data_IF_305340176680
#
_entry.id   IF_305340176680
#
_cell.length_a   1.000
_cell.length_b   1.000
_cell.length_c   1.000
_cell.angle_alpha   90.00
_cell.angle_beta   90.00
_cell.angle_gamma   90.00
#
_symmetry.space_group_name_H-M   'P 1'
#
loop_
_entity.id
_entity.type
_entity.pdbx_description
1 polymer ?
#
# COMPACT_ATOMS: atom_id res chain seq x y z
N UNK A 1 -6.31 -31.00 -3.11
CA UNK A 1 -5.20 -30.71 -2.18
C UNK A 1 -5.31 -29.40 -2.75
N UNK A 2 -5.13 -28.33 -1.62
CA UNK A 2 -4.93 -26.89 -1.79
C UNK A 2 -3.90 -26.47 -1.79
N UNK A 3 -3.39 -26.11 -2.84
CA UNK A 3 -2.15 -25.36 -3.71
C UNK A 3 -1.58 -24.09 -3.19
N UNK A 4 -1.14 -23.36 -2.49
CA UNK A 4 -0.67 -22.48 -1.75
C UNK A 4 0.47 -22.10 -1.98
N UNK A 5 0.53 -20.31 -2.37
CA UNK A 5 1.91 -20.00 -2.23
C UNK A 5 1.92 -19.13 -0.67
N UNK A 6 3.15 -18.29 -0.20
CA UNK A 6 3.31 -17.90 0.65
C UNK A 6 4.20 -16.92 0.38
N UNK A 7 3.96 -15.29 0.51
CA UNK A 7 4.76 -14.35 0.06
C UNK A 7 5.36 -13.61 1.44
N UNK A 8 6.12 -13.10 1.79
CA UNK A 8 5.96 -12.63 3.19
C UNK A 8 8.05 -12.47 3.09
N UNK A 9 8.06 -11.23 3.44
CA UNK A 9 10.14 -10.86 3.67
C UNK A 9 10.59 -11.41 4.80
N UNK A 10 9.62 -11.96 5.50
CA UNK A 10 10.25 -12.49 6.82
C UNK A 10 10.00 -14.21 6.86
N UNK A 11 11.31 -14.33 6.65
CA UNK A 11 11.75 -16.03 6.94
C UNK A 11 11.13 -16.92 7.81
N UNK A 12 11.17 -15.84 9.05
CA UNK A 12 10.60 -16.87 10.27
C UNK A 12 8.83 -16.91 10.08
N UNK A 13 8.43 -15.96 9.64
CA UNK A 13 6.80 -15.59 9.50
C UNK A 13 6.79 -16.77 8.85
N UNK A 14 7.21 -17.15 7.89
CA UNK A 14 7.19 -17.80 6.73
C UNK A 14 6.88 -19.32 6.90
N UNK A 15 7.78 -19.96 7.69
CA UNK A 15 8.11 -20.95 8.51
C UNK A 15 6.69 -20.90 9.36
N UNK A 16 6.63 -19.80 10.51
CA UNK A 16 5.33 -20.34 11.59
C UNK A 16 4.23 -20.70 10.82
N UNK A 17 3.88 -20.04 9.14
CA UNK A 17 2.92 -19.98 8.57
C UNK A 17 2.40 -21.09 7.84
N UNK A 18 4.02 -21.74 7.45
CA UNK A 18 3.96 -23.27 7.25
C UNK A 18 3.77 -23.99 8.05
N UNK A 19 4.39 -23.82 9.37
CA UNK A 19 4.57 -24.72 10.49
C UNK A 19 2.09 -24.99 10.94
N UNK A 20 1.38 -23.74 10.93
CA UNK A 20 0.37 -23.87 11.17
C UNK A 20 -0.46 -24.42 10.15
N UNK A 21 -0.30 -24.66 8.84
CA UNK A 21 -0.67 -25.10 7.76
C UNK A 21 -0.50 -27.06 7.92
N UNK A 22 0.96 -26.86 8.25
CA UNK A 22 1.21 -28.71 9.04
C UNK A 22 0.32 -29.34 8.82
N UNK A 23 -0.65 -29.00 10.14
CA UNK A 23 -1.57 -29.87 10.55
C UNK A 23 -2.58 -30.10 10.11
N UNK A 24 -2.70 -30.11 8.39
CA UNK A 24 -4.13 -29.93 7.19
C UNK A 24 -3.15 -30.57 6.61
N UNK A 25 -3.82 -31.97 5.97
CA UNK A 25 -3.34 -33.21 5.40
C UNK A 25 -3.76 -32.94 3.78
N UNK A 26 -4.83 -31.95 3.75
CA UNK A 26 -5.25 -31.19 2.23
C UNK A 26 -5.09 -30.05 1.76
N UNK A 27 -3.73 -29.25 2.25
CA UNK A 27 -3.17 -28.21 2.01
C UNK A 27 -1.46 -28.31 1.91
N UNK A 28 -1.19 -27.61 0.56
CA UNK A 28 0.69 -28.12 0.32
C UNK A 28 0.61 -26.65 -0.57
N UNK A 29 2.02 -26.33 0.27
CA UNK A 29 2.73 -25.38 -0.19
C UNK A 29 3.82 -25.50 -1.57
N UNK A 30 3.21 -24.86 -2.37
CA UNK A 30 4.05 -25.03 -3.51
C UNK A 30 5.10 -24.11 -3.87
N UNK A 31 5.03 -22.43 -3.29
CA UNK A 31 5.97 -21.86 -3.18
C UNK A 31 6.13 -20.96 -2.07
N UNK A 32 7.77 -20.40 -2.02
CA UNK A 32 7.75 -19.32 -0.88
C UNK A 32 8.32 -18.03 -1.69
N UNK A 33 8.11 -16.89 -1.42
CA UNK A 33 8.71 -15.46 -1.98
C UNK A 33 8.73 -14.87 -0.86
N UNK A 34 10.06 -13.81 -1.05
CA UNK A 34 10.34 -12.91 0.00
C UNK A 34 9.27 -11.16 -0.34
N UNK A 35 9.40 -11.38 -1.39
CA UNK A 35 8.75 -10.29 -2.48
C UNK A 35 7.54 -10.54 -3.41
N UNK A 36 6.68 -9.44 -3.88
CA UNK A 36 5.93 -9.67 -5.01
C UNK A 36 6.74 -9.95 -6.46
N UNK A 37 7.78 -9.17 -6.58
CA UNK A 37 8.63 -9.59 -7.94
C UNK A 37 9.21 -11.19 -8.31
N UNK A 38 9.46 -11.72 -6.85
CA UNK A 38 9.83 -13.07 -6.50
C UNK A 38 8.54 -13.60 -6.83
N UNK A 39 7.41 -13.27 -6.40
CA UNK A 39 6.35 -13.93 -6.80
C UNK A 39 5.97 -14.07 -8.39
N UNK A 40 6.18 -13.04 -8.83
CA UNK A 40 5.47 -12.86 -10.29
C UNK A 40 6.33 -13.55 -11.48
N UNK A 41 8.33 -13.80 -10.93
CA UNK A 41 8.66 -14.76 -11.62
C UNK A 41 8.75 -16.23 -11.79
N UNK A 42 8.04 -16.63 -10.36
CA UNK A 42 7.59 -17.62 -9.92
C UNK A 42 6.44 -18.36 -10.78
N UNK A 43 5.24 -17.05 -10.49
CA UNK A 43 3.99 -17.23 -11.64
C UNK A 43 4.40 -17.83 -12.91
N UNK A 44 4.83 -17.07 -13.82
CA UNK A 44 5.54 -16.89 -15.26
C UNK A 44 5.87 -18.47 -15.06
N UNK A 45 6.51 -18.54 -14.41
CA UNK A 45 7.20 -20.69 -14.69
C UNK A 45 6.21 -22.03 -14.27
N UNK A 46 5.11 -21.38 -13.29
CA UNK A 46 4.50 -22.05 -12.73
C UNK A 46 3.02 -21.68 -12.03
N UNK A 47 2.10 -21.38 -12.60
CA UNK A 47 0.92 -20.57 -12.35
C UNK A 47 -0.03 -21.64 -11.74
N UNK A 48 0.14 -22.87 -11.14
CA UNK A 48 -0.61 -24.04 -10.83
C UNK A 48 -1.13 -24.11 -9.36
N UNK A 49 -1.59 -22.62 -8.93
CA UNK A 49 -1.76 -22.51 -7.28
C UNK A 49 -3.47 -21.84 -7.40
N UNK A 50 -4.16 -22.42 -6.32
CA UNK A 50 -5.28 -22.03 -5.63
C UNK A 50 -5.22 -20.74 -5.32
N UNK A 51 -4.04 -20.40 -4.20
CA UNK A 51 -4.25 -19.36 -3.47
C UNK A 51 -2.77 -18.94 -2.93
N UNK A 52 -2.57 -17.03 -2.98
CA UNK A 52 -1.74 -16.99 -1.82
C UNK A 52 -1.96 -16.03 -0.76
N UNK A 53 -1.23 -16.53 0.04
CA UNK A 53 -0.96 -15.91 1.33
C UNK A 53 0.17 -14.59 1.26
N UNK A 54 -0.68 -13.23 1.26
CA UNK A 54 0.54 -12.24 0.79
C UNK A 54 0.38 -11.31 2.20
N UNK A 55 1.69 -10.84 2.50
CA UNK A 55 2.11 -10.02 3.17
C UNK A 55 2.09 -8.61 2.43
N UNK A 56 1.46 -7.25 3.23
CA UNK A 56 1.71 -5.90 2.64
C UNK A 56 2.98 -5.41 2.34
N UNK A 57 3.78 -4.98 3.55
CA UNK A 57 4.99 -5.03 3.06
C UNK A 57 6.68 -5.65 2.96
N UNK A 58 6.46 -5.91 1.95
CA UNK A 58 8.06 -6.60 1.14
C UNK A 58 8.46 -5.47 0.74
N UNK A 59 9.87 -5.56 0.53
CA UNK A 59 10.85 -4.76 -0.23
C UNK A 59 10.46 -5.18 -1.78
N UNK A 60 10.86 -3.87 -2.63
CA UNK A 60 11.29 -4.11 -4.25
C UNK A 60 9.49 -4.06 -4.86
N UNK A 61 9.00 -5.22 -4.46
CA UNK A 61 7.32 -4.75 -4.95
C UNK A 61 6.48 -5.78 -3.34
N UNK A 62 5.33 -4.07 -2.62
CA UNK A 62 4.71 -5.17 -2.26
C UNK A 62 3.30 -5.35 -1.82
N UNK A 63 2.87 -6.03 -1.44
CA UNK A 63 2.06 -6.90 -1.44
C UNK A 63 0.50 -6.46 -2.31
N UNK A 64 0.17 -5.10 -1.99
CA UNK A 64 -0.88 -4.54 -2.41
C UNK A 64 -0.24 -4.61 -4.07
N UNK A 65 0.48 -3.95 -4.74
CA UNK A 65 0.97 -4.02 -6.19
C UNK A 65 1.15 -5.08 -6.62
N UNK A 66 1.60 -6.00 -5.75
CA UNK A 66 1.50 -7.45 -6.01
C UNK A 66 0.20 -8.18 -6.54
N UNK A 67 -0.62 -7.85 -5.61
CA UNK A 67 -2.23 -8.42 -5.84
C UNK A 67 -2.35 -7.70 -7.09
N UNK A 68 -2.34 -6.70 -7.25
CA UNK A 68 -3.08 -5.82 -8.76
C UNK A 68 -2.71 -6.62 -9.71
N UNK A 69 -0.84 -7.16 -10.02
CA UNK A 69 -0.47 -7.54 -10.99
C UNK A 69 -1.16 -9.19 -11.05
N UNK A 70 -1.25 -9.87 -10.31
CA UNK A 70 -1.40 -11.32 -10.03
C UNK A 70 -2.88 -11.30 -10.62
N UNK A 71 -3.66 -10.64 -9.90
CA UNK A 71 -5.47 -10.27 -10.37
C UNK A 71 -5.41 -10.14 -11.44
N UNK A 72 -4.55 -9.52 -12.23
CA UNK A 72 -4.75 -8.76 -13.96
C UNK A 72 -4.25 -9.97 -14.71
N UNK A 73 -3.03 -10.39 -14.13
CA UNK A 73 -2.64 -11.80 -15.26
C UNK A 73 -3.03 -13.18 -15.06
N UNK A 74 -3.64 -13.34 -13.74
CA UNK A 74 -3.85 -15.05 -13.14
C UNK A 74 -4.83 -14.71 -12.15
N UNK A 75 -6.32 -14.00 -12.99
CA UNK A 75 -7.57 -13.94 -11.93
C UNK A 75 -8.31 -14.79 -11.41
N UNK A 76 -8.29 -16.24 -11.53
CA UNK A 76 -8.38 -17.16 -11.05
C UNK A 76 -7.81 -17.37 -9.57
N UNK A 77 -6.49 -16.98 -9.39
CA UNK A 77 -6.00 -17.52 -8.19
C UNK A 77 -6.32 -16.52 -6.98
N UNK A 78 -7.02 -17.47 -5.89
CA UNK A 78 -7.04 -16.47 -4.66
C UNK A 78 -6.17 -15.35 -4.12
N UNK A 79 -6.05 -14.37 -3.30
CA UNK A 79 -5.14 -13.80 -2.59
C UNK A 79 -6.02 -13.10 -1.42
N UNK A 80 -5.47 -14.17 -0.37
CA UNK A 80 -5.71 -13.57 1.04
C UNK A 80 -4.66 -13.02 1.77
N UNK A 81 -4.72 -11.61 2.21
CA UNK A 81 -3.99 -10.87 2.84
C UNK A 81 -3.78 -11.47 3.87
N UNK A 82 -2.55 -11.55 4.66
CA UNK A 82 -1.83 -12.21 5.86
C UNK A 82 -0.90 -11.34 6.31
N UNK A 83 -0.96 -10.13 7.28
CA UNK A 83 -0.51 -9.07 7.18
C UNK A 83 -0.26 -9.18 9.61
N UNK A 84 0.44 -8.12 10.09
CA UNK A 84 0.47 -7.24 10.79
C UNK A 84 -0.50 -5.98 11.12
N UNK A 85 -0.35 -5.81 9.64
CA UNK A 85 -1.17 -3.96 9.59
C UNK A 85 -2.84 -4.59 9.94
N UNK A 86 -3.40 -3.47 10.78
CA UNK A 86 -4.59 -3.38 10.70
C UNK A 86 -5.56 -1.90 10.48
N UNK A 87 -4.42 -0.83 9.58
CA UNK A 87 -5.17 0.52 9.60
C UNK A 87 -5.67 0.55 8.35
N UNK A 88 -6.87 1.45 7.93
CA UNK A 88 -7.92 1.65 7.13
C UNK A 88 -6.90 1.83 5.59
N UNK A 89 -6.23 2.44 5.32
CA UNK A 89 -5.50 3.33 4.31
C UNK A 89 -5.28 1.56 3.57
N UNK A 90 -4.28 0.44 4.39
CA UNK A 90 -3.66 -0.34 4.26
C UNK A 90 -5.03 -1.46 3.62
N UNK A 91 -5.85 -1.66 4.75
CA UNK A 91 -7.19 -2.45 4.33
C UNK A 91 -7.93 -2.35 2.72
N UNK A 92 -7.67 -0.57 2.42
CA UNK A 92 -8.51 -0.24 1.48
C UNK A 92 -8.06 -0.56 0.60
N UNK A 93 -6.69 -0.28 -0.02
CA UNK A 93 -5.77 -0.29 -0.91
C UNK A 93 -5.82 -2.11 -1.34
N UNK A 94 -5.45 -3.00 -0.43
CA UNK A 94 -5.39 -4.15 -0.37
C UNK A 94 -6.94 -4.90 -0.89
N UNK A 95 -8.17 -4.59 -0.77
CA UNK A 95 -9.23 -5.02 -1.56
C UNK A 95 -9.42 -4.19 -2.77
N UNK A 96 -9.13 -2.98 -2.98
CA UNK A 96 -9.51 -2.41 -4.20
C UNK A 96 -8.33 -2.96 -5.78
N UNK A 97 -7.04 -3.53 -4.77
CA UNK A 97 -6.39 -4.53 -5.80
C UNK A 97 -7.15 -5.21 -6.01
N UNK A 98 -7.85 -6.08 -5.38
CA UNK A 98 -8.60 -7.11 -5.58
C UNK A 98 -8.10 -8.60 -4.91
N UNK A 99 -7.75 -8.03 -3.46
CA UNK A 99 -7.59 -9.18 -2.35
C UNK A 99 -9.10 -9.84 -1.95
N UNK A 100 -9.19 -10.88 -2.03
CA UNK A 100 -10.48 -11.79 -1.78
C UNK A 100 -10.74 -11.59 -0.14
N UNK A 101 -9.64 -11.70 0.56
CA UNK A 101 -9.65 -11.81 2.35
C UNK A 101 -8.47 -11.12 2.56
N UNK A 102 -8.78 -11.08 3.84
CA UNK A 102 -7.83 -9.97 4.97
C UNK A 102 -7.65 -10.61 6.13
N UNK A 103 -6.67 -10.75 6.41
CA UNK A 103 -6.29 -11.55 8.21
C UNK A 103 -5.26 -10.84 8.74
N UNK A 104 -5.04 -10.50 10.30
CA UNK A 104 -4.06 -10.39 10.95
C UNK A 104 -3.49 -12.03 11.25
N UNK A 105 -1.79 -11.45 11.05
CA UNK A 105 -1.18 -12.47 11.50
C UNK A 105 -0.98 -13.12 12.42
N UNK A 106 -1.94 -13.23 13.87
CA UNK A 106 -1.79 -13.48 15.07
C UNK A 106 -2.90 -14.73 15.04
N UNK A 107 -3.52 -14.98 13.96
CA UNK A 107 -4.63 -16.10 13.86
C UNK A 107 -4.11 -17.28 13.97
N UNK A 108 -5.10 -18.17 14.46
CA UNK A 108 -4.72 -19.60 14.93
C UNK A 108 -4.71 -20.45 13.94
N UNK A 109 -3.94 -21.23 13.94
CA UNK A 109 -3.76 -22.40 12.57
C UNK A 109 -5.64 -23.08 12.28
N UNK A 110 -6.51 -23.29 12.57
CA UNK A 110 -7.78 -23.61 12.45
C UNK A 110 -8.72 -22.73 12.16
N UNK A 111 -8.48 -21.08 12.78
CA UNK A 111 -9.10 -20.22 12.21
C UNK A 111 -8.70 -19.73 10.56
N UNK A 112 -6.97 -20.17 10.59
CA UNK A 112 -6.51 -19.48 8.90
C UNK A 112 -6.83 -21.04 7.62
N UNK A 113 -6.66 -22.18 8.18
CA UNK A 113 -7.14 -23.31 7.39
C UNK A 113 -9.22 -22.70 7.33
N UNK A 114 -9.14 -22.38 7.91
CA UNK A 114 -11.20 -22.40 7.50
C UNK A 114 -11.05 -20.82 6.67
N UNK A 115 -10.62 -19.63 7.21
CA UNK A 115 -9.85 -18.55 6.27
C UNK A 115 -9.80 -19.27 4.75
N UNK A 116 -9.04 -19.71 4.57
CA UNK A 116 -8.62 -20.58 3.59
C UNK A 116 -9.61 -21.13 2.88
N UNK A 117 -10.16 -22.12 3.41
CA UNK A 117 -11.48 -22.91 2.53
C UNK A 117 -12.89 -22.06 1.86
N UNK A 118 -12.96 -20.90 3.23
CA UNK A 118 -13.78 -19.93 2.99
C UNK A 118 -13.96 -18.88 1.40
N UNK A 119 -12.71 -18.24 1.31
CA UNK A 119 -12.33 -17.76 0.23
C UNK A 119 -12.03 -18.41 -1.12
N UNK A 120 -11.91 -19.75 -1.11
CA UNK A 120 -11.64 -20.71 -2.13
C UNK A 120 -13.18 -21.30 -2.48
N UNK A 121 -14.25 -21.33 -1.38
CA UNK A 121 -15.73 -21.14 -1.71
C UNK A 121 -16.43 -19.97 -2.56
N UNK A 122 -15.33 -18.41 -2.98
CA UNK A 122 -16.12 -17.29 -2.93
C UNK A 122 -16.58 -16.54 -1.71
N UNK A 123 -16.10 -16.87 -0.50
CA UNK A 123 -16.47 -16.31 0.47
C UNK A 123 -15.37 -15.08 0.59
N UNK A 124 -15.22 -14.09 1.73
CA UNK A 124 -14.25 -13.40 1.58
C UNK A 124 -14.00 -13.17 3.03
N UNK A 125 -12.92 -13.79 3.46
CA UNK A 125 -12.28 -14.32 4.71
C UNK A 125 -11.81 -12.88 5.18
N UNK A 126 -12.61 -12.17 6.54
CA UNK A 126 -12.31 -11.18 7.23
C UNK A 126 -12.07 -11.53 8.82
N UNK A 127 -11.33 -10.73 9.84
CA UNK A 127 -11.45 -11.19 10.94
C UNK A 127 -12.88 -9.90 11.23
N UNK A 128 -13.25 -10.41 12.38
CA UNK A 128 -14.28 -9.23 12.52
C UNK A 128 -14.07 -8.00 12.79
N UNK A 129 -12.66 -7.70 13.15
CA UNK A 129 -12.73 -5.76 13.26
C UNK A 129 -12.42 -5.66 12.18
N UNK A 130 -12.03 -6.30 10.93
CA UNK A 130 -11.33 -6.02 9.75
C UNK A 130 -12.42 -5.85 8.85
N UNK A 131 -13.61 -6.71 8.51
CA UNK A 131 -15.13 -6.35 8.59
C UNK A 131 -15.60 -5.17 8.95
N UNK A 132 -15.61 -5.03 10.05
CA UNK A 132 -16.19 -3.60 10.47
C UNK A 132 -15.50 -2.23 9.75
N UNK A 133 -14.29 -1.90 9.97
CA UNK A 133 -13.44 -1.25 9.16
C UNK A 133 -13.45 -1.25 7.40
N UNK A 134 -13.73 -2.30 7.23
CA UNK A 134 -14.29 -2.62 5.57
C UNK A 134 -15.63 -1.67 5.28
N UNK A 135 -16.48 -2.30 6.15
CA UNK A 135 -18.00 -1.42 6.15
C UNK A 135 -17.56 -0.13 6.46
N UNK A 136 -16.88 0.62 7.33
CA UNK A 136 -16.94 2.17 7.46
C UNK A 136 -16.21 2.72 6.43
N UNK A 137 -15.42 2.14 5.88
CA UNK A 137 -14.83 2.67 4.19
C UNK A 137 -15.70 3.24 3.41
N UNK A 138 -16.43 1.54 3.52
CA UNK A 138 -17.82 1.96 2.36
C UNK A 138 -18.31 3.00 2.59
N UNK A 139 -19.00 3.22 3.60
CA UNK A 139 -20.63 4.24 4.03
C UNK A 139 -19.73 5.61 4.26
N UNK A 140 -18.07 5.31 4.58
CA UNK A 140 -17.33 7.43 4.79
C UNK A 140 -16.33 7.23 3.77
N UNK A 141 -16.21 7.13 2.52
CA UNK A 141 -15.09 7.22 1.49
C UNK A 141 -14.01 8.08 1.58
N UNK A 142 -12.89 7.57 2.45
CA UNK A 142 -11.84 8.33 2.60
C UNK A 142 -11.32 7.91 0.83
N UNK A 143 -10.84 9.65 0.90
CA UNK A 143 -10.11 9.90 -0.18
C UNK A 143 -8.40 9.15 -0.21
N UNK A 144 -8.23 8.11 -0.50
CA UNK A 144 -7.13 7.64 0.19
C UNK A 144 -6.44 7.91 -1.45
N UNK A 145 -5.34 8.80 -1.84
CA UNK A 145 -5.02 9.27 -2.48
C UNK A 145 -4.25 7.85 -3.04
N UNK A 146 -4.40 7.37 -4.39
CA UNK A 146 -2.91 6.42 -4.92
C UNK A 146 -1.56 7.01 -5.05
N UNK A 147 -0.91 5.88 -4.60
CA UNK A 147 0.21 6.67 -4.83
C UNK A 147 0.65 6.95 -6.44
N UNK A 148 0.32 6.68 -7.39
CA UNK A 148 0.36 7.32 -8.43
C UNK A 148 -0.34 9.05 -8.50
N UNK A 149 -1.67 9.51 -7.40
CA UNK A 149 -1.89 10.51 -7.60
C UNK A 149 -0.76 11.24 -6.62
N UNK A 150 -0.19 10.59 -5.74
CA UNK A 150 0.64 11.66 -4.89
C UNK A 150 2.10 11.93 -6.08
N UNK A 151 1.98 11.74 -7.25
CA UNK A 151 3.57 11.40 -8.38
C UNK A 151 2.85 12.31 -8.84
N UNK A 152 1.98 13.36 -8.72
CA UNK A 152 1.66 14.44 -9.97
C UNK A 152 1.42 15.91 -8.69
N UNK A 153 2.11 16.11 -7.61
CA UNK A 153 2.21 17.21 -7.24
C UNK A 153 2.90 18.36 -7.83
N UNK A 154 2.60 18.58 -9.46
CA UNK A 154 3.28 19.36 -10.26
C UNK A 154 3.74 20.92 -10.02
N UNK A 155 4.41 20.89 -8.87
CA UNK A 155 4.65 22.51 -8.65
C UNK A 155 5.61 22.74 -9.89
N UNK A 156 5.38 24.03 -9.92
CA UNK A 156 5.98 24.67 -11.36
C UNK A 156 7.73 24.82 -11.02
N UNK A 157 8.90 25.44 -12.17
CA UNK A 157 9.93 25.38 -11.71
C UNK A 157 10.15 26.95 -10.74
N UNK A 158 8.92 27.77 -10.97
CA UNK A 158 9.06 29.07 -10.22
C UNK A 158 8.37 28.75 -8.65
N UNK A 159 7.60 28.11 -8.49
CA UNK A 159 6.70 27.29 -7.28
C UNK A 159 8.00 26.79 -6.05
N UNK A 160 8.71 25.96 -7.20
CA UNK A 160 9.67 25.03 -6.91
C UNK A 160 10.46 26.17 -6.18
N UNK A 161 11.45 27.17 -6.50
CA UNK A 161 12.47 28.39 -6.35
C UNK A 161 11.55 29.23 -5.26
N UNK A 162 10.17 29.68 -5.33
CA UNK A 162 10.30 29.97 -3.82
C UNK A 162 9.83 28.94 -2.63
N UNK A 163 9.63 27.81 -2.96
CA UNK A 163 9.42 26.87 -1.60
C UNK A 163 10.84 26.57 -0.78
N UNK A 164 11.88 26.59 -1.87
CA UNK A 164 13.53 26.35 -1.51
C UNK A 164 13.95 27.55 -0.74
N UNK A 165 13.67 28.57 -0.66
CA UNK A 165 13.63 30.29 -0.65
C UNK A 165 13.52 29.97 1.07
N UNK A 166 11.61 29.79 0.98
CA UNK A 166 10.74 29.74 1.93
C UNK A 166 11.42 28.67 3.23
N UNK A 167 11.88 27.22 2.57
CA UNK A 167 12.41 26.29 3.50
C UNK A 167 14.13 26.44 4.17
N UNK A 168 14.72 27.87 3.59
CA UNK A 168 15.48 28.57 4.22
C UNK A 168 15.56 29.94 5.02
N UNK A 169 14.84 29.89 5.50
CA UNK A 169 13.57 30.62 6.67
C UNK A 169 13.18 32.17 6.11
N UNK A 170 13.52 32.50 4.68
CA UNK A 170 13.78 33.85 4.15
C UNK A 170 11.77 34.18 4.37
N UNK A 171 12.39 35.56 4.37
CA UNK A 171 10.97 36.66 3.97
C UNK A 171 10.37 37.02 2.84
N UNK A 172 8.97 36.99 2.83
CA UNK A 172 8.72 37.15 1.39
C UNK A 172 9.03 38.53 0.37
N UNK A 173 9.82 39.53 1.21
CA UNK A 173 10.08 40.67 0.41
C UNK A 173 11.95 40.07 0.47
N UNK A 174 12.96 39.46 0.94
CA UNK A 174 13.58 38.81 0.63
C UNK A 174 14.00 37.81 -0.67
N UNK A 175 13.08 36.82 -0.28
CA UNK A 175 12.37 35.91 -1.76
C UNK A 175 11.93 36.87 -2.81
N UNK A 176 11.11 38.38 -2.77
CA UNK A 176 10.60 38.95 -4.05
C UNK A 176 11.90 39.19 -4.21
N UNK A 177 13.13 40.17 -3.83
CA UNK A 177 14.40 40.22 -4.21
C UNK A 177 15.13 39.63 -5.09
N UNK A 178 15.35 38.29 -4.16
CA UNK A 178 16.27 37.54 -4.55
C UNK A 178 15.87 36.91 -6.23
N UNK A 179 14.65 37.15 -6.65
CA UNK A 179 13.70 36.13 -7.51
C UNK A 179 13.16 37.02 -8.78
N UNK A 180 13.66 38.64 -8.57
CA UNK A 180 13.53 39.77 -8.84
C UNK A 180 11.39 39.93 -9.50
N UNK A 181 11.00 39.51 -8.19
CA UNK A 181 9.45 39.54 -8.41
C UNK A 181 8.85 40.58 -7.12
N UNK A 182 7.97 40.70 -7.18
CA UNK A 182 6.91 41.61 -6.64
C UNK A 182 6.92 40.84 -5.30
N UNK A 183 6.56 41.31 -4.03
CA UNK A 183 6.00 41.07 -3.00
C UNK A 183 4.90 40.29 -2.79
N UNK A 184 3.80 40.88 -4.01
CA UNK A 184 2.37 40.60 -4.60
C UNK A 184 2.45 39.22 -5.41
N UNK A 185 3.47 39.40 -6.21
CA UNK A 185 3.60 37.62 -6.29
C UNK A 185 4.24 36.81 -5.89
N UNK A 186 4.75 36.83 -5.22
CA UNK A 186 5.54 35.74 -4.00
C UNK A 186 4.50 35.41 -3.34
N UNK A 187 3.19 35.93 -2.71
CA UNK A 187 1.98 35.86 -2.35
C UNK A 187 1.25 35.16 -2.73
N UNK A 188 1.08 35.20 -3.73
CA UNK A 188 0.23 34.63 -4.91
C UNK A 188 1.07 32.47 -5.63
N UNK A 189 2.36 33.07 -5.26
CA UNK A 189 3.27 31.45 -5.75
C UNK A 189 2.64 30.57 -4.37
N UNK A 190 3.26 31.47 -3.07
CA UNK A 190 2.78 30.68 -1.71
C UNK A 190 1.43 30.37 -1.14
N UNK A 191 0.58 31.14 -2.05
CA UNK A 191 -1.34 30.40 -1.68
C UNK A 191 -0.73 29.11 -2.97
N UNK A 192 -0.61 29.02 -4.09
CA UNK A 192 -0.90 27.94 -5.42
C UNK A 192 0.07 27.16 -4.80
N UNK A 193 1.21 27.07 -3.34
CA UNK A 193 1.94 26.18 -3.50
C UNK A 193 1.06 25.61 -2.23
N UNK A 194 0.25 25.94 -1.07
CA UNK A 194 -0.42 25.50 0.38
C UNK A 194 -1.73 24.87 -0.47
N UNK A 195 -2.44 25.56 -1.68
CA UNK A 195 -3.64 24.38 -2.37
C UNK A 195 -2.93 23.61 -3.14
N UNK A 196 -1.58 23.71 -3.87
CA UNK A 196 -1.18 22.26 -4.36
C UNK A 196 -1.00 21.00 -3.50
N UNK A 197 0.15 21.13 -2.29
CA UNK A 197 0.56 20.52 -1.54
C UNK A 197 -0.62 20.34 -0.47
N UNK A 198 -1.82 21.34 -0.54
CA UNK A 198 -2.79 20.70 0.80
C UNK A 198 -2.36 21.46 1.81
N UNK A 199 -1.95 22.09 1.92
CA UNK A 199 -1.38 22.74 3.20
C UNK A 199 -1.77 23.68 3.67
N UNK A 200 -1.67 24.34 5.08
CA UNK A 200 -2.44 25.97 5.72
C UNK A 200 -1.24 25.89 6.12
N UNK A 201 -0.30 25.84 6.53
CA UNK A 201 1.25 26.75 6.66
C UNK A 201 2.48 26.43 6.20
N UNK A 202 3.68 27.22 6.28
CA UNK A 202 4.70 27.02 5.60
C UNK A 202 5.81 25.76 6.49
N UNK A 203 5.34 25.65 7.40
CA UNK A 203 6.40 24.43 8.24
C UNK A 203 5.52 23.21 7.41
N UNK A 204 4.23 22.63 7.17
CA UNK A 204 3.76 21.42 6.57
C UNK A 204 4.14 21.41 5.19
N UNK A 205 4.20 22.40 4.50
CA UNK A 205 4.88 22.90 2.99
C UNK A 205 6.12 22.45 2.76
N UNK A 206 7.23 22.67 3.71
CA UNK A 206 8.39 22.45 3.88
C UNK A 206 8.17 21.03 3.63
N UNK A 207 7.99 19.97 4.98
CA UNK A 207 7.99 18.92 5.34
C UNK A 207 7.12 18.31 4.49
N UNK A 208 6.39 18.48 3.14
CA UNK A 208 5.83 17.60 2.66
C UNK A 208 6.55 17.81 1.07
N UNK A 209 7.16 19.19 1.07
CA UNK A 209 8.27 19.38 -0.07
C UNK A 209 9.61 18.29 0.07
N UNK A 210 10.03 18.52 1.39
CA UNK A 210 10.86 17.51 1.39
C UNK A 210 10.89 15.96 1.57
N UNK A 211 9.76 15.32 1.88
CA UNK A 211 8.78 14.15 2.12
C UNK A 211 9.14 13.63 0.82
N UNK A 212 8.77 14.29 -0.26
CA UNK A 212 7.98 14.19 -1.82
C UNK A 212 9.82 14.29 -2.67
N UNK A 213 10.67 14.89 -2.00
CA UNK A 213 11.96 14.76 -3.16
C UNK A 213 11.54 16.48 -4.01
N UNK A 214 10.80 17.21 -3.69
CA UNK A 214 10.65 18.68 -4.24
C UNK A 214 12.10 19.70 -4.08
N UNK A 215 11.93 19.67 -3.23
CA UNK A 215 13.10 20.69 -2.44
C UNK A 215 14.31 19.99 -1.72
#
# INVERSE_FOLDING_TARGET
MIKIAIVDDNLFLQKTVQEKLSFFEDVEIKSKSLNGKELLQKLEKNSNLDLILMDIEMPEMNGVEATAEVKKRYPHIKILMLTVFDNDEKIFKSIKAGADGYLLKEINPQELYNSIKETLSGGAAMTPSIALKTLKLLREPQVFETEEEKEKITLTAREIQVLEQLSKGLKYDAIAENLILSKGTIRKHVENIYAKLQVHNKLEAVQIAKKNKLI
#
